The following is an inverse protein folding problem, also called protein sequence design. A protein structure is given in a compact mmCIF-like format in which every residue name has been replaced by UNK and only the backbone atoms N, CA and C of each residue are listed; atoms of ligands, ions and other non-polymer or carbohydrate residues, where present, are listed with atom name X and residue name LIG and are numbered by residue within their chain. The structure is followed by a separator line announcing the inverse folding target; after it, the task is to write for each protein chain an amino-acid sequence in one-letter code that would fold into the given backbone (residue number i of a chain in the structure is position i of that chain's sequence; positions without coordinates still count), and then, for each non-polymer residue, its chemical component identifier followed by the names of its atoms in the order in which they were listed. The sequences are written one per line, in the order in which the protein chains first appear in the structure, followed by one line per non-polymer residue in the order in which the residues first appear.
data_IF_302148598556
#
_entry.id   IF_302148598556
#
_cell.length_a   1.000
_cell.length_b   1.000
_cell.length_c   1.000
_cell.angle_alpha   90.00
_cell.angle_beta   90.00
_cell.angle_gamma   90.00
#
_symmetry.space_group_name_H-M   'P 1'
#
loop_
_entity.id
_entity.type
_entity.pdbx_description
1 polymer ?
#
# COMPACT_ATOMS: atom_id res chain seq x y z
N UNK A 1 -20.95 13.43 1.98
CA UNK A 1 -19.92 14.19 1.19
C UNK A 1 -18.80 12.55 0.41
N UNK A 2 -19.17 12.07 0.62
CA UNK A 2 -18.29 10.74 -0.11
C UNK A 2 -18.41 10.54 -1.48
N UNK A 3 -20.04 10.86 -2.09
CA UNK A 3 -20.21 10.55 -3.86
C UNK A 3 -18.95 11.41 -4.91
N UNK A 4 -18.40 12.37 -4.58
CA UNK A 4 -17.65 12.68 -5.49
C UNK A 4 -16.28 11.82 -5.50
N UNK A 5 -15.63 11.00 -4.62
CA UNK A 5 -14.52 9.87 -4.38
C UNK A 5 -14.30 9.07 -5.44
N UNK A 6 -15.89 8.13 -5.36
CA UNK A 6 -15.50 6.67 -6.26
C UNK A 6 -15.62 7.10 -7.54
N UNK A 7 -15.97 8.24 -8.11
CA UNK A 7 -15.72 8.45 -9.54
C UNK A 7 -13.90 8.76 -10.14
N UNK A 8 -13.95 10.09 -8.92
CA UNK A 8 -12.83 11.10 -9.67
C UNK A 8 -11.41 9.95 -9.27
N UNK A 9 -11.48 9.54 -8.12
CA UNK A 9 -9.70 8.81 -7.75
C UNK A 9 -9.85 7.70 -8.91
N UNK A 10 -11.00 6.79 -9.28
CA UNK A 10 -10.37 5.72 -10.18
C UNK A 10 -9.79 6.67 -11.92
N UNK A 11 -10.46 7.72 -11.86
CA UNK A 11 -9.59 8.30 -13.00
C UNK A 11 -8.32 9.12 -12.86
N UNK A 12 -8.41 9.43 -11.67
CA UNK A 12 -6.90 10.06 -11.27
C UNK A 12 -6.25 9.23 -11.28
N UNK A 13 -5.89 8.05 -10.68
CA UNK A 13 -5.28 6.33 -10.93
C UNK A 13 -5.48 5.76 -11.99
N UNK A 14 -5.86 5.67 -12.63
CA UNK A 14 -6.33 5.29 -14.12
C UNK A 14 -5.42 6.19 -15.20
N UNK A 15 -4.95 7.51 -14.75
CA UNK A 15 -4.34 8.41 -16.10
C UNK A 15 -2.97 8.46 -15.35
N UNK A 16 -2.81 8.42 -13.60
CA UNK A 16 -1.47 8.11 -13.07
C UNK A 16 -0.24 7.04 -13.42
N UNK A 17 -1.01 5.43 -13.62
CA UNK A 17 -0.77 4.31 -14.40
C UNK A 17 -1.02 4.02 -15.56
N UNK A 18 -1.48 5.08 -16.79
CA UNK A 18 -1.91 4.78 -17.79
C UNK A 18 -0.78 3.64 -18.58
N UNK A 19 0.62 4.13 -18.81
CA UNK A 19 1.62 3.65 -19.22
C UNK A 19 2.49 2.99 -18.16
N UNK A 20 2.03 2.74 -17.06
CA UNK A 20 3.34 1.76 -16.39
C UNK A 20 3.19 0.24 -16.69
N UNK A 21 3.91 -0.07 -17.00
CA UNK A 21 4.28 -1.77 -17.45
C UNK A 21 3.96 -2.59 -16.43
N UNK A 22 3.76 -2.76 -15.77
CA UNK A 22 3.08 -3.60 -15.07
C UNK A 22 1.62 -3.64 -13.82
N UNK A 23 1.56 -2.35 -13.69
CA UNK A 23 0.11 -2.14 -13.13
C UNK A 23 -1.36 -1.74 -13.53
N UNK A 24 -1.87 -1.84 -13.89
CA UNK A 24 -3.30 -2.07 -14.76
C UNK A 24 -4.52 -1.22 -13.32
N UNK A 25 -4.85 0.05 -13.83
CA UNK A 25 -6.05 0.50 -13.17
C UNK A 25 -7.39 0.57 -13.97
N UNK A 26 -8.82 0.66 -14.07
CA UNK A 26 -9.80 0.06 -15.33
C UNK A 26 -9.91 2.02 -15.10
N UNK A 27 -10.43 2.20 -16.84
CA UNK A 27 -10.60 3.40 -16.60
C UNK A 27 -12.27 3.28 -16.72
N UNK A 28 -13.06 4.93 -16.38
CA UNK A 28 -13.94 5.10 -15.80
C UNK A 28 -14.94 5.64 -17.07
N UNK A 29 -15.96 4.70 -17.43
CA UNK A 29 -16.38 4.98 -18.56
C UNK A 29 -17.68 5.99 -17.80
N UNK A 30 -17.35 7.25 -18.02
CA UNK A 30 -18.51 8.51 -17.61
C UNK A 30 -20.03 8.40 -17.98
N UNK A 31 -20.12 7.96 -19.32
CA UNK A 31 -21.52 8.36 -20.07
C UNK A 31 -22.50 7.10 -19.32
N UNK A 32 -21.98 6.10 -18.97
CA UNK A 32 -22.24 5.05 -19.06
C UNK A 32 -22.28 4.91 -16.97
N UNK A 33 -21.76 5.36 -16.51
CA UNK A 33 -21.70 6.08 -15.00
C UNK A 33 -22.81 7.18 -14.31
N UNK A 34 -23.23 6.54 -13.07
CA UNK A 34 -24.26 8.03 -12.36
C UNK A 34 -23.79 8.06 -10.89
N UNK A 35 -25.47 8.45 -10.21
CA UNK A 35 -24.89 8.66 -8.54
C UNK A 35 -24.75 7.10 -7.69
N UNK A 36 -25.63 6.08 -8.73
CA UNK A 36 -25.51 4.93 -7.91
C UNK A 36 -24.36 4.07 -8.84
N UNK A 37 -24.46 3.77 -9.93
CA UNK A 37 -23.62 2.65 -10.70
C UNK A 37 -22.38 3.50 -11.15
N UNK A 38 -21.24 2.65 -10.96
CA UNK A 38 -19.94 3.18 -11.39
C UNK A 38 -19.95 1.99 -12.57
N UNK A 39 -18.96 2.85 -13.98
CA UNK A 39 -18.95 1.76 -14.75
C UNK A 39 -17.68 1.64 -14.97
N UNK A 40 -16.85 0.46 -15.49
CA UNK A 40 -15.68 0.73 -15.77
C UNK A 40 -14.98 -0.26 -17.06
N UNK A 41 -13.76 0.23 -17.78
CA UNK A 41 -13.23 -0.94 -18.28
C UNK A 41 -12.88 -1.92 -17.85
N UNK A 42 -13.60 -3.37 -18.64
CA UNK A 42 -12.75 -4.63 -17.97
C UNK A 42 -11.05 -5.16 -18.03
N UNK A 43 -10.79 -5.30 -16.62
CA UNK A 43 -9.22 -5.83 -16.43
C UNK A 43 -9.18 -7.39 -16.74
N UNK A 44 -9.04 -7.73 -17.31
CA UNK A 44 -8.44 -9.44 -17.75
C UNK A 44 -7.95 -9.85 -16.52
N UNK A 45 -7.35 -11.03 -16.47
CA UNK A 45 -6.46 -11.20 -15.50
C UNK A 45 -7.15 -12.80 -14.20
N UNK A 46 -6.61 -13.41 -13.83
CA UNK A 46 -6.52 -14.45 -12.67
C UNK A 46 -6.98 -14.08 -11.51
N UNK A 47 -8.42 -14.54 -11.22
CA UNK A 47 -8.67 -13.95 -9.47
C UNK A 47 -7.62 -14.80 -8.41
N UNK A 48 -8.02 -14.21 -7.56
CA UNK A 48 -7.12 -14.81 -6.12
C UNK A 48 -6.94 -16.28 -6.21
N UNK A 49 -7.92 -16.72 -6.41
CA UNK A 49 -8.06 -18.25 -6.34
C UNK A 49 -7.19 -19.39 -7.09
N UNK A 50 -7.75 -18.87 -8.03
CA UNK A 50 -6.75 -19.17 -9.68
C UNK A 50 -5.06 -19.12 -9.60
N UNK A 51 -4.73 -17.65 -9.00
CA UNK A 51 -3.33 -17.24 -8.91
C UNK A 51 -2.64 -17.73 -7.36
N UNK A 52 -3.04 -18.66 -7.16
CA UNK A 52 -2.85 -19.49 -6.17
C UNK A 52 -1.88 -20.36 -6.39
N UNK A 53 -2.45 -20.99 -7.89
CA UNK A 53 -1.76 -22.28 -8.30
C UNK A 53 -0.69 -21.56 -9.52
N UNK A 54 -0.13 -20.63 -9.55
CA UNK A 54 0.80 -20.13 -10.55
C UNK A 54 2.09 -20.57 -9.92
N UNK A 55 2.95 -20.35 -10.65
CA UNK A 55 4.21 -20.67 -10.18
C UNK A 55 4.95 -19.45 -9.31
N UNK A 56 5.83 -20.14 -8.72
CA UNK A 56 6.56 -19.34 -7.62
C UNK A 56 7.04 -17.86 -8.22
N UNK A 57 7.45 -18.06 -9.49
CA UNK A 57 8.54 -16.75 -10.34
C UNK A 57 7.14 -15.46 -10.48
N UNK A 58 6.29 -16.37 -11.14
CA UNK A 58 5.16 -15.01 -11.40
C UNK A 58 4.54 -14.70 -10.00
N UNK A 59 3.74 -15.11 -8.98
CA UNK A 59 3.80 -15.21 -7.37
C UNK A 59 4.86 -14.25 -6.78
N UNK A 60 5.87 -13.92 -7.32
CA UNK A 60 6.81 -13.16 -6.87
C UNK A 60 6.67 -11.99 -7.03
N UNK A 61 6.57 -12.06 -8.65
CA UNK A 61 6.56 -10.73 -9.52
C UNK A 61 5.13 -9.91 -9.30
N UNK A 62 4.49 -10.38 -9.02
CA UNK A 62 2.98 -9.82 -8.82
C UNK A 62 3.02 -9.72 -7.53
N UNK A 63 3.38 -10.08 -6.40
CA UNK A 63 3.82 -9.59 -5.06
C UNK A 63 4.51 -8.07 -5.10
N UNK A 64 5.84 -7.65 -5.86
CA UNK A 64 6.43 -7.33 -6.27
C UNK A 64 5.85 -5.52 -6.76
N UNK A 65 4.80 -5.94 -7.42
CA UNK A 65 3.95 -5.28 -7.90
C UNK A 65 3.16 -4.49 -7.35
N UNK A 66 2.79 -5.34 -6.16
CA UNK A 66 1.70 -4.65 -5.31
C UNK A 66 1.86 -4.26 -4.35
N UNK A 67 3.53 -4.42 -3.64
CA UNK A 67 4.24 -3.76 -3.39
C UNK A 67 4.56 -2.77 -3.29
N UNK A 68 5.36 -2.11 -5.19
CA UNK A 68 5.26 -0.92 -5.14
C UNK A 68 4.39 0.03 -5.39
N UNK A 69 3.15 -0.55 -5.74
CA UNK A 69 1.62 0.30 -5.91
C UNK A 69 1.02 0.61 -4.52
N UNK A 70 1.08 -0.11 -3.47
CA UNK A 70 1.00 0.36 -2.28
C UNK A 70 2.14 1.72 -1.87
N UNK A 71 3.37 0.84 -1.87
CA UNK A 71 4.77 2.14 -1.16
C UNK A 71 4.62 3.09 -2.51
N UNK A 72 4.63 3.29 -3.56
CA UNK A 72 4.78 4.02 -4.69
C UNK A 72 3.27 5.25 -4.01
N UNK A 73 2.31 4.98 -3.57
CA UNK A 73 1.61 5.78 -3.00
C UNK A 73 1.74 7.44 -1.63
N UNK A 74 2.90 6.39 -1.24
CA UNK A 74 3.90 7.42 -0.63
C UNK A 74 4.63 8.46 -1.12
N UNK A 75 4.92 8.37 -2.35
CA UNK A 75 5.82 8.71 -3.27
C UNK A 75 5.30 9.55 -4.16
N UNK A 76 4.09 9.61 -4.97
CA UNK A 76 3.89 10.13 -5.97
C UNK A 76 2.17 10.42 -6.37
N UNK A 77 1.35 10.01 -5.40
CA UNK A 77 0.07 9.90 -4.63
C UNK A 77 -0.42 10.93 -3.55
N UNK A 78 -0.81 12.05 -3.41
CA UNK A 78 -2.32 11.97 -2.21
C UNK A 78 -2.91 10.96 -1.55
N UNK A 79 -3.51 10.13 -2.83
CA UNK A 79 -4.60 9.02 -2.17
C UNK A 79 -3.78 8.17 -1.91
N UNK A 80 -3.97 7.34 -0.94
CA UNK A 80 -2.96 6.03 -0.24
C UNK A 80 -4.43 4.85 -0.44
N UNK A 81 -4.52 3.61 -0.90
CA UNK A 81 -5.13 2.83 -0.94
C UNK A 81 -5.16 2.07 0.57
N UNK A 82 -6.23 1.75 1.24
CA UNK A 82 -6.10 1.83 2.52
C UNK A 82 -7.14 0.14 2.42
N UNK A 83 -7.22 -0.56 1.72
CA UNK A 83 -8.25 -1.60 1.16
C UNK A 83 -7.46 -2.74 0.53
N UNK A 84 -5.89 -3.14 1.24
CA UNK A 84 -5.20 -4.39 0.17
C UNK A 84 -5.86 -5.97 0.38
N UNK A 85 -7.09 -5.78 -0.12
CA UNK A 85 -7.57 -7.26 -0.05
C UNK A 85 -7.66 -8.08 -1.38
N UNK A 86 -7.33 -9.41 -1.23
CA UNK A 86 -6.94 -9.87 -2.69
C UNK A 86 -8.06 -9.92 -3.45
N UNK A 87 -9.43 -9.57 -3.09
CA UNK A 87 -10.56 -9.80 -4.39
C UNK A 87 -10.35 -8.52 -5.37
N UNK A 88 -9.95 -7.48 -4.67
CA UNK A 88 -9.68 -6.22 -5.48
C UNK A 88 -8.43 -6.14 -6.28
N UNK A 89 -7.83 -7.52 -6.90
CA UNK A 89 -6.77 -7.63 -7.82
C UNK A 89 -6.94 -8.38 -8.66
N UNK A 90 -6.42 -8.36 -9.98
CA UNK A 90 -6.46 -9.03 -10.93
C UNK A 90 -5.23 -9.56 -11.70
N UNK A 91 -4.65 -10.75 -12.42
CA UNK A 91 -3.30 -11.14 -11.72
C UNK A 91 -3.45 -11.68 -13.26
N UNK A 92 -2.31 -10.89 -13.96
CA UNK A 92 -1.90 -11.01 -15.51
C UNK A 92 -0.86 -12.50 -15.54
N UNK A 93 -0.88 -12.76 -16.49
CA UNK A 93 0.06 -14.02 -16.91
C UNK A 93 1.45 -13.37 -17.17
N UNK A 94 1.23 -12.12 -17.51
CA UNK A 94 3.00 -11.15 -18.08
C UNK A 94 2.97 -10.61 -17.44
N UNK A 95 2.82 -10.95 -15.63
CA UNK A 95 3.42 -10.37 -14.74
C UNK A 95 2.37 -9.09 -14.12
N UNK A 96 1.36 -8.87 -14.61
CA UNK A 96 0.89 -7.18 -14.31
C UNK A 96 -0.16 -7.64 -13.19
N UNK A 97 -0.66 -6.45 -12.79
CA UNK A 97 -1.61 -6.36 -11.40
C UNK A 97 -2.23 -5.62 -11.91
N UNK A 98 -3.58 -5.93 -12.52
CA UNK A 98 -4.79 -4.87 -12.12
C UNK A 98 -5.70 -4.35 -10.64
N UNK A 99 -5.62 -3.71 -10.96
CA UNK A 99 -6.39 -2.95 -9.60
C UNK A 99 -7.51 -1.96 -9.75
N UNK A 100 -8.80 -3.17 -9.21
CA UNK A 100 -10.12 -2.61 -9.30
C UNK A 100 -11.30 -2.01 -8.51
N UNK A 101 -10.69 -2.09 -7.03
CA UNK A 101 -12.00 -1.34 -6.17
C UNK A 101 -10.57 -0.16 -5.59
N UNK A 102 -11.62 1.18 -5.69
CA UNK A 102 -11.14 2.19 -5.45
C UNK A 102 -11.98 2.95 -4.17
N UNK A 103 -13.20 1.82 -3.26
CA UNK A 103 -13.62 2.73 -2.76
C UNK A 103 -13.27 2.83 -1.29
N UNK A 104 -12.45 2.56 -0.94
CA UNK A 104 -11.52 2.77 0.39
C UNK A 104 -10.23 3.28 0.09
N UNK A 105 -10.00 4.73 0.19
CA UNK A 105 -8.39 5.71 0.05
C UNK A 105 -8.62 6.63 0.72
N UNK A 106 -7.33 6.84 1.19
CA UNK A 106 -7.23 8.02 2.00
C UNK A 106 -6.13 9.14 1.60
N UNK A 107 -6.81 10.34 1.63
CA UNK A 107 -5.95 11.44 1.14
C UNK A 107 -5.14 11.61 2.06
N UNK A 108 -3.49 11.65 1.84
CA UNK A 108 -2.72 11.74 2.63
C UNK A 108 -2.02 13.16 2.35
N UNK A 109 -2.34 14.06 3.18
CA UNK A 109 -1.56 15.56 2.78
C UNK A 109 0.05 15.76 2.67
N UNK A 110 0.96 16.21 2.10
CA UNK A 110 2.06 16.48 1.98
C UNK A 110 2.68 16.66 3.29
N UNK A 111 2.31 16.93 4.27
CA UNK A 111 2.71 16.72 5.33
C UNK A 111 3.06 15.54 6.46
N UNK A 112 1.92 14.80 6.26
CA UNK A 112 1.90 13.02 6.75
C UNK A 112 2.51 12.49 5.62
N UNK A 113 2.84 12.45 4.55
CA UNK A 113 4.02 11.86 3.77
C UNK A 113 5.28 12.06 3.71
N UNK A 114 5.41 13.26 4.12
CA UNK A 114 6.88 13.48 4.57
C UNK A 114 7.62 12.91 5.98
N UNK A 115 6.52 13.13 6.89
CA UNK A 115 6.61 12.36 8.56
C UNK A 115 6.57 11.10 8.49
N UNK A 116 5.86 10.42 7.19
CA UNK A 116 6.18 8.93 6.85
C UNK A 116 7.74 8.29 6.91
N UNK A 117 8.29 9.71 5.75
CA UNK A 117 8.96 9.02 4.87
C UNK A 117 10.10 9.68 6.33
N UNK A 118 10.13 10.76 6.71
CA UNK A 118 11.29 10.51 8.23
C UNK A 118 11.49 9.94 9.21
N UNK A 119 10.13 9.10 9.38
CA UNK A 119 10.32 7.98 10.32
C UNK A 119 10.63 6.94 9.69
N UNK A 120 10.79 6.42 8.83
CA UNK A 120 11.38 5.53 8.02
C UNK A 120 12.65 5.47 7.46
N UNK A 121 13.00 6.65 7.54
CA UNK A 121 14.49 7.60 7.35
C UNK A 121 15.31 7.38 8.89
N UNK A 122 14.56 7.64 9.70
CA UNK A 122 14.84 7.50 11.02
C UNK A 122 15.12 6.44 11.71
N UNK A 123 14.39 5.69 11.28
CA UNK A 123 14.57 3.83 11.45
C UNK A 123 15.77 3.17 10.39
N UNK A 124 15.75 3.46 9.46
CA UNK A 124 17.08 2.96 8.66
C UNK A 124 18.26 3.35 9.35
N UNK A 125 18.56 4.82 10.15
CA UNK A 125 19.70 5.38 10.08
C UNK A 125 20.13 4.95 11.51
N UNK A 126 19.01 4.54 12.52
CA UNK A 126 19.28 3.91 13.85
C UNK A 126 18.84 5.02 14.73
N UNK A 127 18.50 6.12 13.99
CA UNK A 127 18.21 7.78 15.44
C UNK A 127 16.92 7.33 16.25
N UNK A 128 17.25 6.40 17.20
CA UNK A 128 15.88 6.15 17.65
C UNK A 128 14.68 7.30 18.39
N UNK A 129 15.94 8.13 18.80
CA UNK A 129 15.09 9.39 19.66
C UNK A 129 14.45 10.30 18.57
N UNK A 130 14.89 10.57 17.22
CA UNK A 130 14.23 10.74 16.39
C UNK A 130 12.93 10.26 15.87
N UNK A 131 13.10 8.93 15.62
CA UNK A 131 11.89 8.40 15.65
C UNK A 131 10.85 8.59 16.31
N UNK A 132 11.12 7.87 17.77
CA UNK A 132 10.03 8.32 19.17
C UNK A 132 9.96 9.72 18.93
N UNK A 133 10.54 10.97 18.57
CA UNK A 133 9.57 12.11 18.25
C UNK A 133 8.67 12.20 17.08
N UNK A 134 9.30 11.65 16.12
CA UNK A 134 7.79 11.50 14.70
C UNK A 134 7.04 10.48 15.17
N UNK A 135 7.44 10.00 15.51
CA UNK A 135 6.17 8.76 16.12
C UNK A 135 4.80 9.22 16.67
N UNK A 136 5.59 10.15 17.99
CA UNK A 136 4.47 11.28 18.71
C UNK A 136 4.06 12.18 17.99
N UNK A 137 4.84 13.16 16.83
CA UNK A 137 3.94 14.10 16.26
C UNK A 137 3.08 13.38 15.40
N UNK A 138 3.02 12.34 14.67
CA UNK A 138 2.13 11.18 14.12
C UNK A 138 1.28 11.28 14.60
N UNK A 139 1.12 11.03 16.25
CA UNK A 139 0.30 10.26 16.82
C UNK A 139 0.35 8.60 17.21
N UNK A 140 0.82 8.76 16.24
CA UNK A 140 0.85 7.11 17.28
C UNK A 140 0.98 6.47 18.98
N UNK A 141 1.73 7.02 19.48
CA UNK A 141 1.48 7.52 20.72
C UNK A 141 2.01 8.52 21.83
N UNK A 142 1.38 9.63 22.99
CA UNK A 142 1.55 10.52 23.01
C UNK A 142 2.70 10.71 24.12
N UNK A 143 3.55 11.86 24.09
CA UNK A 143 4.45 12.01 24.66
C UNK A 143 4.62 11.70 26.13
N UNK A 144 3.87 11.52 26.80
CA UNK A 144 3.82 11.12 28.15
C UNK A 144 3.82 9.29 28.44
N UNK A 145 3.55 8.34 26.68
CA UNK A 145 3.65 7.65 26.46
C UNK A 145 4.75 6.82 27.61
N UNK A 146 4.36 5.89 28.40
CA UNK A 146 5.82 4.75 28.84
C UNK A 146 6.71 3.88 27.88
N UNK A 147 6.57 4.14 26.58
CA UNK A 147 7.65 3.46 25.57
C UNK A 147 8.40 4.67 25.54
N UNK A 148 9.59 3.78 25.63
CA UNK A 148 11.62 4.34 25.59
C UNK A 148 11.89 4.54 23.94
N UNK A 149 12.46 5.38 23.32
CA UNK A 149 13.19 4.98 22.05
C UNK A 149 13.30 3.76 21.93
N UNK A 150 14.03 2.84 22.44
CA UNK A 150 14.55 1.63 22.22
C UNK A 150 13.23 0.34 21.82
N UNK A 151 11.93 1.13 22.76
CA UNK A 151 10.62 0.01 22.43
C UNK A 151 10.03 0.24 20.95
N UNK A 152 10.04 1.84 20.97
CA UNK A 152 9.36 2.39 19.93
C UNK A 152 10.08 1.94 18.64
N UNK A 153 11.66 2.20 18.85
CA UNK A 153 12.28 1.58 17.54
C UNK A 153 12.13 0.10 17.31
N UNK A 154 12.72 -0.73 18.03
CA UNK A 154 11.89 -2.07 17.93
C UNK A 154 11.17 -2.28 17.04
N UNK A 155 9.24 -1.74 17.76
CA UNK A 155 8.71 -2.14 17.32
C UNK A 155 8.33 -1.31 15.61
N UNK A 156 8.98 -0.56 15.23
CA UNK A 156 8.60 -0.17 13.96
C UNK A 156 9.14 -0.61 12.77
N UNK A 157 11.03 -1.32 13.28
CA UNK A 157 11.33 -2.11 12.97
C UNK A 157 10.91 -3.13 12.40
N UNK A 158 9.78 -4.28 13.26
CA UNK A 158 8.81 -5.44 12.67
C UNK A 158 7.74 -4.61 11.91
N UNK A 159 7.72 -3.65 11.72
CA UNK A 159 6.57 -2.90 10.35
C UNK A 159 7.20 -2.57 9.49
N UNK A 160 8.51 -2.44 9.32
CA UNK A 160 9.19 -1.81 8.31
C UNK A 160 9.86 -2.98 7.64
N UNK A 161 9.52 -4.38 8.31
CA UNK A 161 10.90 -5.05 8.01
C UNK A 161 11.39 -5.28 6.46
N UNK A 162 10.82 -5.27 6.01
CA UNK A 162 10.41 -5.37 4.32
C UNK A 162 11.79 -4.46 3.84
N UNK A 163 11.56 -3.38 4.43
CA UNK A 163 12.33 -2.32 3.68
C UNK A 163 14.00 -2.36 4.80
N UNK A 164 14.16 -2.91 5.81
CA UNK A 164 15.17 -3.65 6.50
C UNK A 164 16.25 -4.50 6.23
N UNK A 165 15.29 -5.41 6.04
CA UNK A 165 16.04 -6.85 5.90
C UNK A 165 16.72 -6.64 4.41
N UNK A 166 17.47 -7.84 4.48
CA UNK A 166 18.82 -8.01 3.22
C UNK A 166 17.90 -8.32 1.65
N UNK A 167 17.93 -7.79 1.11
CA UNK A 167 17.20 -7.94 -0.38
C UNK A 167 17.46 -9.17 -1.15
N UNK A 168 16.78 -10.28 -2.14
CA UNK A 168 15.74 -9.84 -1.66
C UNK A 168 14.90 -10.47 -0.81
N UNK A 169 13.82 -10.01 -0.13
CA UNK A 169 12.94 -10.49 1.18
C UNK A 169 12.40 -11.86 1.09
N UNK A 170 12.32 -12.69 1.21
CA UNK A 170 11.37 -13.80 1.13
C UNK A 170 9.97 -13.67 2.25
N UNK A 171 9.12 -13.50 2.08
CA UNK A 171 7.66 -13.49 2.65
C UNK A 171 7.33 -14.68 3.36
N UNK A 172 7.00 -15.12 4.56
CA UNK A 172 6.79 -16.06 5.51
C UNK A 172 5.90 -15.94 6.23
N UNK A 173 5.44 -17.16 6.69
CA UNK A 173 4.08 -17.39 7.49
C UNK A 173 4.62 -16.77 9.05
N UNK A 174 6.02 -17.06 9.35
CA UNK A 174 6.82 -16.54 10.43
C UNK A 174 6.48 -14.84 10.49
N UNK A 175 7.13 -14.72 9.00
CA UNK A 175 7.43 -12.52 9.05
C UNK A 175 6.15 -11.91 9.55
N UNK A 176 5.15 -12.80 8.31
CA UNK A 176 3.60 -12.31 8.32
C UNK A 176 3.46 -12.56 10.19
N UNK A 177 3.15 -13.77 10.57
CA UNK A 177 3.17 -13.77 12.29
C UNK A 177 3.31 -12.32 13.17
N UNK A 178 4.51 -12.31 12.70
CA UNK A 178 5.53 -11.47 13.43
C UNK A 178 4.85 -9.97 13.39
N UNK A 179 4.71 -9.55 12.00
CA UNK A 179 4.58 -8.19 11.82
C UNK A 179 2.66 -7.99 12.62
N UNK A 180 2.05 -8.79 12.39
CA UNK A 180 0.43 -8.74 13.12
C UNK A 180 0.76 -8.69 14.63
N UNK A 181 1.33 -9.62 15.32
CA UNK A 181 1.68 -10.06 16.63
C UNK A 181 2.49 -8.50 17.25
N UNK A 182 3.20 -7.58 16.84
CA UNK A 182 3.71 -6.31 16.77
C UNK A 182 2.68 -5.45 17.01
N UNK A 183 1.16 -5.30 16.40
CA UNK A 183 0.13 -4.59 16.41
C UNK A 183 -0.71 -4.74 17.97
N UNK A 184 -0.53 -6.08 18.49
CA UNK A 184 -1.28 -5.81 19.49
C UNK A 184 -0.91 -6.06 20.62
#
# INVERSE_FOLDING_TARGET
MLKIIACDIPHHRARAYRDHPFIRVPEVVREASGARVLTMTYLDGLDWAAAQSADQELKNTWAEVITRFITGSYRHADLFHVDPHPGNYRFGLDGTVGFVDFGCVKVLPESQRQLIVRMVRSAVEGRRDDLRARMVESGFFTADSPLTADDAYRWYQDIIYEILAPQPVTYTEETSRRAVASLL
#
